data_IF_635722689598
#
_entry.id   IF_635722689598
#
_cell.length_a   1.000
_cell.length_b   1.000
_cell.length_c   1.000
_cell.angle_alpha   90.00
_cell.angle_beta   90.00
_cell.angle_gamma   90.00
#
_symmetry.space_group_name_H-M   'P 1'
#
loop_
_entity.id
_entity.type
_entity.pdbx_description
1 polymer ?
#
# COMPACT_ATOMS: atom_id res chain seq x y z
N UNK A 1 16.79 4.53 -34.79
CA UNK A 1 16.59 5.32 -33.39
C UNK A 1 17.11 5.89 -32.40
N UNK A 2 16.49 7.56 -31.37
CA UNK A 2 17.49 7.03 -30.13
C UNK A 2 17.07 6.16 -29.02
N UNK A 3 17.94 5.76 -28.49
CA UNK A 3 17.83 4.86 -26.99
C UNK A 3 18.63 5.35 -25.74
N UNK A 4 18.33 4.57 -24.92
CA UNK A 4 18.46 5.03 -23.59
C UNK A 4 18.86 3.30 -23.17
N UNK A 5 19.71 3.34 -22.08
CA UNK A 5 19.81 1.86 -20.80
C UNK A 5 19.35 2.08 -19.83
N UNK A 6 18.68 1.11 -19.27
CA UNK A 6 18.01 1.32 -17.85
C UNK A 6 18.66 -0.04 -17.33
N UNK A 7 18.62 0.59 -15.65
CA UNK A 7 19.02 -0.56 -14.95
C UNK A 7 17.41 -0.40 -13.39
N UNK A 8 17.04 -1.48 -13.45
CA UNK A 8 16.04 -1.04 -12.40
C UNK A 8 16.59 -2.39 -11.52
N UNK A 9 16.86 -1.79 -10.10
CA UNK A 9 17.04 -2.50 -8.81
C UNK A 9 16.16 -2.87 -8.00
N UNK A 10 16.41 -3.93 -6.91
CA UNK A 10 15.48 -4.49 -6.14
C UNK A 10 14.42 -5.04 -6.54
N UNK A 11 13.50 -4.45 -5.51
CA UNK A 11 12.24 -5.14 -5.81
C UNK A 11 11.36 -4.85 -7.24
N UNK A 12 11.97 -3.72 -7.94
CA UNK A 12 11.38 -3.31 -9.44
C UNK A 12 11.68 -4.42 -10.13
N UNK A 13 12.72 -5.49 -10.37
CA UNK A 13 12.88 -6.50 -11.06
C UNK A 13 11.76 -7.73 -10.73
N UNK A 14 11.15 -7.22 -9.71
CA UNK A 14 9.41 -8.08 -9.63
C UNK A 14 8.48 -7.63 -11.09
N UNK A 15 8.56 -6.70 -11.53
CA UNK A 15 7.75 -5.93 -12.48
C UNK A 15 8.38 -6.64 -13.81
N UNK A 16 9.57 -6.74 -14.54
CA UNK A 16 10.22 -7.51 -15.27
C UNK A 16 10.25 -8.69 -15.38
N UNK A 17 9.78 -8.79 -17.14
CA UNK A 17 10.19 -10.55 -17.80
C UNK A 17 11.70 -11.08 -17.36
N UNK A 18 11.27 -12.33 -17.07
CA UNK A 18 12.46 -12.92 -16.45
C UNK A 18 13.84 -12.82 -17.35
N UNK A 19 13.42 -12.36 -18.71
CA UNK A 19 15.13 -12.12 -19.66
C UNK A 19 15.60 -10.89 -19.44
N UNK A 20 14.92 -9.91 -18.37
CA UNK A 20 15.29 -8.51 -18.42
C UNK A 20 15.68 -8.24 -17.11
N UNK A 21 15.44 -9.57 -15.86
CA UNK A 21 15.73 -8.98 -14.58
C UNK A 21 17.27 -9.10 -14.01
N UNK A 22 17.36 -8.28 -13.19
CA UNK A 22 19.06 -8.28 -13.11
C UNK A 22 19.96 -7.58 -14.20
N UNK A 23 19.69 -7.37 -15.46
CA UNK A 23 20.24 -6.99 -16.69
C UNK A 23 19.81 -5.42 -16.76
N UNK A 24 20.60 -4.93 -17.60
CA UNK A 24 20.83 -3.56 -18.42
C UNK A 24 20.01 -3.83 -20.18
N UNK A 25 18.73 -2.93 -19.91
CA UNK A 25 18.12 -2.53 -20.77
C UNK A 25 18.11 -1.99 -21.93
N UNK A 26 18.29 -2.03 -22.64
CA UNK A 26 18.71 -0.79 -23.52
C UNK A 26 17.04 -0.87 -24.44
N UNK A 27 16.68 0.32 -24.20
CA UNK A 27 15.00 0.64 -24.32
C UNK A 27 15.17 1.77 -25.82
N UNK A 28 14.60 2.12 -27.01
CA UNK A 28 14.49 2.59 -28.09
C UNK A 28 13.02 3.15 -27.54
N UNK A 29 13.08 4.64 -28.10
CA UNK A 29 11.94 5.81 -28.71
C UNK A 29 12.07 6.35 -29.67
N UNK A 30 10.79 6.92 -29.59
CA UNK A 30 10.45 8.16 -30.64
C UNK A 30 10.24 9.60 -29.79
N UNK A 31 10.79 10.32 -30.42
CA UNK A 31 10.26 11.65 -30.28
C UNK A 31 10.64 12.10 -28.71
N UNK A 32 10.09 12.95 -28.35
CA UNK A 32 10.38 13.77 -26.75
C UNK A 32 9.60 12.88 -25.81
N UNK A 33 10.09 12.31 -24.95
CA UNK A 33 9.39 11.31 -24.12
C UNK A 33 9.64 12.03 -22.51
N UNK A 34 8.70 11.61 -21.74
CA UNK A 34 9.12 11.90 -20.59
C UNK A 34 9.66 10.16 -19.50
N UNK A 35 10.88 10.79 -18.71
CA UNK A 35 11.48 9.18 -18.16
C UNK A 35 10.61 8.31 -17.19
N UNK A 36 9.25 8.99 -16.92
CA UNK A 36 8.10 8.35 -16.38
C UNK A 36 7.55 7.49 -17.50
N UNK A 37 7.14 7.84 -18.62
CA UNK A 37 6.46 7.34 -19.82
C UNK A 37 7.57 6.04 -20.46
N UNK A 38 8.75 6.28 -20.11
CA UNK A 38 9.76 4.85 -20.69
C UNK A 38 9.78 4.15 -19.75
N UNK A 39 9.68 4.42 -18.37
CA UNK A 39 10.14 3.24 -16.99
C UNK A 39 8.20 2.54 -16.99
N UNK A 40 7.32 3.37 -17.13
CA UNK A 40 6.25 2.78 -17.54
C UNK A 40 5.92 1.95 -18.94
N UNK A 41 6.18 2.63 -20.11
CA UNK A 41 6.55 1.63 -21.04
C UNK A 41 7.30 0.42 -20.61
N UNK A 42 7.97 0.22 -19.99
CA UNK A 42 8.62 -0.90 -19.23
C UNK A 42 7.99 -1.54 -18.32
N UNK A 43 7.02 -1.36 -18.06
CA UNK A 43 6.46 -2.17 -17.08
C UNK A 43 6.29 -1.64 -15.24
N UNK A 44 7.48 -0.67 -15.22
CA UNK A 44 7.13 -0.43 -13.94
C UNK A 44 6.51 1.03 -13.17
N UNK A 45 5.54 0.89 -12.54
CA UNK A 45 4.36 1.52 -12.05
C UNK A 45 5.36 2.84 -11.23
N UNK A 46 5.15 3.76 -11.59
CA UNK A 46 5.60 5.01 -10.74
C UNK A 46 5.41 5.13 -9.30
N UNK A 47 4.55 4.60 -8.54
CA UNK A 47 4.40 4.94 -7.45
C UNK A 47 5.38 3.79 -6.46
N UNK A 48 6.00 2.56 -7.34
CA UNK A 48 7.26 2.01 -6.85
C UNK A 48 8.08 2.62 -6.81
N UNK A 49 9.06 3.77 -7.55
CA UNK A 49 10.12 4.10 -7.88
C UNK A 49 10.53 5.24 -6.89
N UNK A 50 11.34 4.92 -5.78
CA UNK A 50 11.82 6.11 -5.07
C UNK A 50 13.08 6.54 -5.40
N UNK A 51 13.90 6.20 -6.56
CA UNK A 51 14.51 7.76 -7.07
C UNK A 51 15.10 6.92 -8.47
N UNK A 52 15.23 7.86 -9.12
CA UNK A 52 15.85 8.14 -10.39
C UNK A 52 17.02 8.61 -10.94
N UNK A 53 18.16 8.03 -11.17
CA UNK A 53 19.71 8.31 -11.77
C UNK A 53 19.62 8.39 -12.89
N UNK A 54 20.38 10.18 -13.47
CA UNK A 54 20.96 10.19 -14.55
C UNK A 54 22.33 10.34 -14.53
N UNK A 55 22.84 9.62 -15.11
CA UNK A 55 24.76 10.05 -15.12
C UNK A 55 25.16 10.42 -13.41
N UNK A 56 24.42 9.77 -12.47
CA UNK A 56 24.99 10.44 -11.24
C UNK A 56 24.10 10.82 -10.78
N UNK A 57 23.01 12.02 -10.94
CA UNK A 57 22.20 12.96 -10.65
C UNK A 57 20.84 12.53 -10.39
N UNK A 58 20.45 12.85 -9.48
CA UNK A 58 18.81 12.53 -9.13
C UNK A 58 18.08 13.20 -9.92
N UNK A 59 16.93 12.68 -11.02
CA UNK A 59 16.30 13.24 -11.73
C UNK A 59 14.65 13.22 -11.05
N UNK A 60 13.15 14.03 -11.40
CA UNK A 60 11.98 14.31 -11.43
C UNK A 60 11.57 12.74 -12.54
N UNK A 61 10.48 13.16 -12.10
CA UNK A 61 9.32 11.95 -13.68
C UNK A 61 9.08 12.76 -14.84
N UNK A 62 9.34 14.57 -15.01
CA UNK A 62 9.11 14.90 -15.97
C UNK A 62 10.64 15.51 -16.88
N UNK A 63 11.46 14.72 -16.66
CA UNK A 63 12.80 14.76 -17.07
C UNK A 63 12.88 14.18 -18.58
N UNK A 64 13.13 14.75 -19.18
CA UNK A 64 12.75 14.31 -20.96
C UNK A 64 14.46 13.53 -21.23
N UNK A 65 14.33 12.41 -21.48
CA UNK A 65 15.60 11.84 -21.78
C UNK A 65 15.78 12.03 -22.97
N UNK A 66 17.46 11.91 -23.09
CA UNK A 66 18.43 12.15 -23.94
C UNK A 66 18.91 11.04 -25.11
N UNK A 67 19.59 10.87 -25.78
CA UNK A 67 19.98 9.83 -26.57
C UNK A 67 21.33 9.11 -25.60
N UNK A 68 21.25 7.96 -25.69
CA UNK A 68 22.57 7.39 -24.94
C UNK A 68 22.36 7.85 -23.41
N UNK A 69 21.10 7.93 -22.89
CA UNK A 69 21.11 7.82 -21.13
C UNK A 69 21.57 6.70 -20.47
N UNK A 70 22.31 6.82 -19.57
CA UNK A 70 22.43 5.84 -18.82
C UNK A 70 21.24 6.07 -17.30
N UNK A 71 20.59 5.16 -17.22
CA UNK A 71 19.53 5.42 -16.23
C UNK A 71 19.32 4.24 -14.99
N UNK A 72 19.59 4.76 -13.91
CA UNK A 72 19.15 3.83 -12.88
C UNK A 72 17.73 3.76 -12.16
N UNK A 73 16.82 2.97 -11.50
CA UNK A 73 15.88 3.37 -11.07
C UNK A 73 15.71 2.48 -9.85
N UNK A 74 15.42 2.68 -8.92
CA UNK A 74 15.60 2.34 -7.33
C UNK A 74 14.17 2.42 -6.88
N UNK A 75 14.17 1.56 -6.13
CA UNK A 75 13.07 1.01 -5.11
C UNK A 75 13.02 1.68 -3.62
N UNK A 76 12.00 1.57 -2.78
CA UNK A 76 12.57 2.01 -1.15
C UNK A 76 13.95 1.06 -0.45
N UNK A 77 13.67 -0.05 -1.08
CA UNK A 77 14.77 -1.26 -0.57
C UNK A 77 15.98 -0.89 -0.37
N UNK A 78 16.46 -0.22 -1.72
CA UNK A 78 17.70 0.09 -1.94
C UNK A 78 17.72 1.53 -2.35
N UNK A 79 18.25 2.53 -2.03
CA UNK A 79 18.51 3.62 -2.57
C UNK A 79 19.97 4.10 -2.34
N UNK A 80 20.68 4.61 -3.21
CA UNK A 80 22.20 5.18 -2.92
C UNK A 80 22.28 6.18 -2.31
N UNK A 81 23.18 7.04 -1.46
CA UNK A 81 23.69 8.31 -1.40
C UNK A 81 24.09 8.61 -2.23
N UNK A 82 22.99 9.74 -2.80
CA UNK A 82 23.31 11.06 -3.89
C UNK A 82 23.12 12.49 -3.42
N UNK A 83 23.87 13.27 -3.18
CA UNK A 83 24.09 14.87 -3.05
C UNK A 83 22.68 15.19 -3.61
N UNK A 84 21.93 16.40 -3.03
CA UNK A 84 20.73 16.78 -3.75
C UNK A 84 20.30 15.80 -4.56
N UNK A 85 19.30 15.15 -3.70
CA UNK A 85 17.94 14.45 -3.87
C UNK A 85 16.74 15.13 -4.72
N UNK A 86 16.11 14.90 -5.54
CA UNK A 86 15.24 15.30 -5.99
C UNK A 86 13.89 14.52 -5.98
N UNK A 87 13.11 14.91 -4.77
CA UNK A 87 12.04 13.49 -4.69
C UNK A 87 10.73 13.56 -5.41
N UNK A 88 10.71 12.34 -5.87
CA UNK A 88 9.58 11.98 -6.50
C UNK A 88 8.47 11.98 -6.90
N UNK A 89 8.09 12.60 -5.05
CA UNK A 89 6.74 12.79 -4.36
C UNK A 89 6.86 13.60 -3.40
N UNK A 90 5.78 14.29 -2.57
CA UNK A 90 5.57 14.82 -1.06
C UNK A 90 5.43 14.17 -0.49
N UNK A 91 6.06 14.32 0.79
CA UNK A 91 6.49 13.03 1.58
C UNK A 91 5.06 12.73 2.29
N UNK A 92 4.92 11.49 2.79
CA UNK A 92 3.65 11.32 3.56
C UNK A 92 3.29 11.34 5.17
N UNK A 93 2.58 12.52 4.72
CA UNK A 93 1.85 13.18 5.61
C UNK A 93 1.96 13.17 7.54
N UNK A 94 1.73 11.84 7.93
CA UNK A 94 1.94 11.14 9.02
C UNK A 94 1.92 9.82 9.08
N UNK A 95 0.67 9.55 9.63
CA UNK A 95 0.13 7.97 9.81
C UNK A 95 -0.10 7.40 8.96
N UNK A 96 -0.27 6.21 8.22
CA UNK A 96 -0.56 6.23 6.80
C UNK A 96 -2.10 5.62 7.04
N UNK A 97 -2.67 6.18 5.81
CA UNK A 97 -4.13 5.66 5.39
C UNK A 97 -4.11 4.83 4.23
N UNK A 98 -5.32 3.83 4.23
CA UNK A 98 -4.90 3.35 2.77
C UNK A 98 -6.29 2.93 2.36
N UNK A 99 -5.99 2.43 0.92
CA UNK A 99 -7.42 2.67 -0.25
C UNK A 99 -6.77 0.84 -0.78
N UNK A 100 -7.66 -0.11 -0.91
CA UNK A 100 -7.58 -1.40 -1.65
C UNK A 100 -8.24 -1.45 -2.65
N UNK A 101 -7.77 -2.08 -3.32
CA UNK A 101 -8.58 -2.72 -4.63
C UNK A 101 -9.66 -3.90 -3.75
N UNK A 102 -10.85 -4.36 -5.23
CA UNK A 102 -11.45 -5.34 -4.56
C UNK A 102 -10.77 -6.39 -4.33
N UNK A 103 -9.66 -6.92 -5.00
CA UNK A 103 -9.05 -8.44 -4.56
C UNK A 103 -7.99 -8.31 -3.50
N UNK A 104 -8.31 -6.82 -1.97
CA UNK A 104 -7.75 -6.66 -0.96
C UNK A 104 -8.58 -6.87 -0.01
N UNK A 105 -10.13 -7.02 0.08
CA UNK A 105 -11.18 -7.17 1.19
C UNK A 105 -9.96 -7.62 2.83
N UNK A 106 -9.60 -8.91 2.36
CA UNK A 106 -9.45 -9.46 3.76
C UNK A 106 -8.05 -8.96 4.54
N UNK A 107 -7.33 -8.36 3.67
CA UNK A 107 -5.95 -7.68 3.97
C UNK A 107 -6.55 -5.95 4.39
N UNK A 108 -7.63 -5.45 3.77
CA UNK A 108 -8.56 -4.08 4.76
C UNK A 108 -8.79 -4.41 5.67
N UNK A 109 -9.26 -5.67 5.96
CA UNK A 109 -9.81 -5.85 7.23
C UNK A 109 -8.91 -6.03 8.43
N UNK A 110 -7.78 -6.85 8.05
CA UNK A 110 -6.68 -6.97 8.88
C UNK A 110 -6.04 -5.36 9.19
N UNK A 111 -5.57 -4.42 8.31
CA UNK A 111 -4.99 -3.27 8.37
C UNK A 111 -5.99 -2.83 9.36
N UNK A 112 -7.24 -2.50 8.93
CA UNK A 112 -8.57 -2.15 10.05
C UNK A 112 -8.49 -2.41 11.58
N UNK A 113 -7.62 -4.04 11.69
CA UNK A 113 -7.86 -4.38 13.01
C UNK A 113 -6.71 -4.17 13.64
N UNK A 114 -5.13 -3.71 12.92
CA UNK A 114 -4.36 -3.46 13.50
C UNK A 114 -4.84 -1.36 13.93
N UNK A 115 -6.01 -1.13 13.59
CA UNK A 115 -6.42 0.57 13.49
C UNK A 115 -5.65 1.44 12.79
N UNK A 116 -5.73 0.92 11.44
CA UNK A 116 -5.59 2.31 10.16
C UNK A 116 -6.76 2.16 9.48
N UNK A 117 -7.11 3.87 9.20
CA UNK A 117 -7.86 4.44 8.53
C UNK A 117 -7.92 3.39 6.66
N UNK A 118 -8.76 2.42 6.57
CA UNK A 118 -8.47 2.27 5.40
C UNK A 118 -9.74 1.28 4.54
N UNK A 119 -10.20 2.34 3.69
CA UNK A 119 -11.00 2.51 2.36
C UNK A 119 -11.08 1.09 1.97
N UNK A 120 -12.54 0.31 1.81
CA UNK A 120 -12.68 -0.79 0.87
C UNK A 120 -13.67 -0.61 0.69
N UNK A 121 -13.98 -1.02 -0.76
CA UNK A 121 -15.55 -1.75 -1.37
C UNK A 121 -15.27 -2.86 -2.70
N UNK A 122 -16.28 -3.08 -2.65
CA UNK A 122 -16.30 -4.68 -3.15
C UNK A 122 -16.53 -4.07 -5.05
N UNK A 123 -17.30 -2.80 -4.83
CA UNK A 123 -17.74 -2.28 -6.27
C UNK A 123 -16.38 -0.90 -6.97
N UNK A 124 -15.61 -0.78 -6.10
CA UNK A 124 -14.72 0.64 -6.54
C UNK A 124 -14.32 0.19 -7.60
N UNK A 125 -14.48 1.53 -8.56
CA UNK A 125 -13.88 1.08 -10.17
C UNK A 125 -12.57 1.64 -9.90
N UNK A 126 -11.63 1.36 -10.89
CA UNK A 126 -10.05 1.96 -10.72
C UNK A 126 -9.68 3.47 -10.98
N UNK A 127 -10.89 4.27 -11.52
CA UNK A 127 -10.67 5.52 -11.29
C UNK A 127 -10.90 6.05 -10.10
N UNK A 128 -12.35 5.71 -9.94
CA UNK A 128 -12.75 6.17 -8.32
C UNK A 128 -11.44 5.64 -7.03
N UNK A 129 -11.01 4.53 -7.32
CA UNK A 129 -9.86 4.36 -6.49
C UNK A 129 -8.60 5.36 -6.26
N UNK A 130 -8.05 5.81 -8.03
CA UNK A 130 -6.90 6.53 -7.85
C UNK A 130 -7.58 7.69 -7.67
N UNK A 131 -8.46 8.55 -8.03
CA UNK A 131 -9.08 9.42 -7.38
C UNK A 131 -9.06 9.66 -5.82
N UNK A 132 -10.12 8.79 -5.26
CA UNK A 132 -10.16 8.95 -3.83
C UNK A 132 -8.58 8.87 -3.30
N UNK A 133 -7.75 8.03 -3.76
CA UNK A 133 -6.56 7.70 -3.27
C UNK A 133 -5.76 9.03 -3.10
N UNK A 134 -6.21 9.87 -4.45
CA UNK A 134 -5.48 11.34 -4.50
C UNK A 134 -5.91 11.91 -3.67
N UNK A 135 -7.01 12.53 -3.59
CA UNK A 135 -7.80 13.38 -2.88
C UNK A 135 -8.04 13.36 -1.37
N UNK A 136 -7.64 11.90 -0.63
CA UNK A 136 -8.03 11.80 0.37
C UNK A 136 -6.18 11.88 1.25
N UNK A 137 -5.16 11.94 0.46
CA UNK A 137 -3.61 11.50 0.41
C UNK A 137 -3.84 9.70 1.02
N UNK A 138 -4.56 9.08 0.39
CA UNK A 138 -4.48 7.62 1.45
C UNK A 138 -2.86 6.93 -0.24
N UNK A 139 -2.49 5.72 0.49
CA UNK A 139 -1.80 4.55 0.26
C UNK A 139 -3.24 3.97 -0.20
N UNK A 140 -2.64 3.67 -1.99
CA UNK A 140 -3.48 2.57 -2.99
C UNK A 140 -2.68 1.13 -2.53
N UNK A 141 -2.88 0.33 -1.87
CA UNK A 141 -2.53 -0.67 -2.28
C UNK A 141 -3.69 -1.85 -2.77
N UNK A 142 -2.84 -2.31 -4.30
CA UNK A 142 -3.42 -3.31 -5.27
C UNK A 142 -2.73 -4.14 -6.13
N UNK A 143 -2.93 -4.89 -6.34
CA UNK A 143 -2.29 -6.39 -7.49
C UNK A 143 -2.72 -6.05 -8.77
N UNK A 144 -3.04 -4.64 -9.44
CA UNK A 144 -3.35 -4.02 -10.87
C UNK A 144 -1.89 -2.94 -11.11
N UNK A 145 -1.31 -3.41 -12.06
CA UNK A 145 -0.15 -2.69 -12.23
C UNK A 145 -0.79 -1.22 -13.40
N UNK A 146 -1.59 -1.83 -14.04
CA UNK A 146 -2.40 -0.73 -14.57
C UNK A 146 -3.01 0.39 -13.91
N UNK A 147 -3.92 -0.27 -12.72
CA UNK A 147 -4.28 0.96 -11.99
C UNK A 147 -2.75 1.70 -11.31
N UNK A 148 -1.85 1.42 -10.85
CA UNK A 148 -0.59 2.37 -10.22
C UNK A 148 -0.18 2.95 -11.19
N UNK A 149 -0.01 2.55 -12.35
CA UNK A 149 0.21 3.89 -13.80
C UNK A 149 -0.77 4.95 -13.76
N UNK A 150 -1.67 5.19 -13.00
CA UNK A 150 -2.99 5.95 -13.11
C UNK A 150 -1.91 7.24 -12.58
N UNK A 151 -1.79 8.81 -13.18
CA UNK A 151 -1.06 9.97 -12.83
C UNK A 151 -1.79 10.03 -11.28
N UNK A 152 -2.63 9.76 -11.27
CA UNK A 152 -3.63 10.80 -9.86
C UNK A 152 -2.66 9.92 -8.65
N UNK A 153 -2.09 8.21 -8.69
CA UNK A 153 -2.08 7.43 -7.84
C UNK A 153 -0.86 8.06 -7.12
N UNK A 154 -0.41 9.17 -6.31
CA UNK A 154 1.06 9.47 -5.93
C UNK A 154 1.67 8.17 -4.67
N UNK A 155 0.48 8.00 -4.24
CA UNK A 155 1.20 6.93 -2.92
C UNK A 155 0.35 5.64 -3.32
N UNK A 156 1.23 4.46 -3.43
CA UNK A 156 0.55 3.15 -4.12
C UNK A 156 1.89 1.85 -3.94
N UNK A 157 1.23 1.29 -3.33
CA UNK A 157 2.24 -0.18 -3.79
C UNK A 157 1.31 -1.21 -4.38
N UNK A 158 1.89 -2.24 -4.81
CA UNK A 158 2.17 -3.53 -5.29
C UNK A 158 2.03 -4.39 -4.50
N UNK A 159 0.92 -5.48 -3.91
CA UNK A 159 0.85 -6.66 -2.80
C UNK A 159 1.51 -7.57 -3.58
N UNK A 160 2.68 -8.01 -3.42
CA UNK A 160 3.34 -9.11 -4.18
C UNK A 160 3.05 -10.50 -3.30
N UNK A 161 2.46 -10.58 -2.21
CA UNK A 161 2.58 -12.09 -1.67
C UNK A 161 0.87 -12.19 -1.80
N UNK A 162 0.70 -13.39 -2.18
CA UNK A 162 -0.86 -14.28 -1.79
C UNK A 162 -1.42 -15.00 -0.73
N UNK A 163 -0.47 -14.85 -0.03
CA UNK A 163 -0.83 -15.46 1.04
C UNK A 163 -1.47 -14.82 1.77
N UNK A 164 -2.39 -14.94 2.61
CA UNK A 164 -3.18 -13.50 3.03
C UNK A 164 -2.29 -13.00 4.87
N UNK A 165 -1.43 -14.10 5.46
CA UNK A 165 -1.10 -13.44 6.49
C UNK A 165 0.58 -13.19 6.13
N UNK A 166 0.94 -13.62 4.99
CA UNK A 166 2.38 -12.55 4.39
C UNK A 166 1.92 -11.60 4.18
N UNK A 167 0.65 -11.12 3.40
CA UNK A 167 0.45 -9.78 2.96
C UNK A 167 0.48 -9.06 3.84
N UNK A 168 0.13 -9.64 5.41
CA UNK A 168 -0.05 -8.62 6.26
C UNK A 168 1.05 -8.00 6.52
N UNK A 169 2.64 -8.98 6.41
CA UNK A 169 4.24 -8.71 7.25
C UNK A 169 4.63 -7.77 6.23
N UNK A 170 3.73 -8.42 4.76
CA UNK A 170 5.04 -7.33 3.54
C UNK A 170 4.15 -6.09 3.79
N UNK A 171 3.06 -5.80 4.20
CA UNK A 171 2.61 -4.64 4.01
C UNK A 171 3.24 -3.39 5.42
N UNK A 172 3.76 -4.42 6.80
CA UNK A 172 3.73 -3.80 8.18
C UNK A 172 5.06 -3.64 7.80
N UNK A 173 6.32 -3.96 7.35
CA UNK A 173 7.48 -4.62 7.04
C UNK A 173 7.55 -2.73 6.13
N UNK A 174 7.17 -3.02 4.93
CA UNK A 174 6.93 -1.68 3.90
C UNK A 174 7.17 -0.90 4.46
N UNK A 175 5.71 -0.95 5.20
CA UNK A 175 5.50 1.17 5.75
C UNK A 175 5.41 1.55 7.04
N UNK A 176 6.36 0.16 8.22
CA UNK A 176 7.06 0.66 9.08
C UNK A 176 5.56 0.35 10.07
N UNK A 177 4.90 -0.60 9.94
CA UNK A 177 3.49 0.27 11.02
C UNK A 177 3.35 -0.30 11.93
N UNK A 178 4.46 -1.28 12.51
CA UNK A 178 4.37 -1.68 14.18
C UNK A 178 4.25 -1.00 14.98
N UNK A 179 4.91 0.28 14.87
CA UNK A 179 4.77 1.32 15.96
C UNK A 179 3.32 2.22 16.11
N UNK A 180 2.75 2.14 15.02
CA UNK A 180 1.70 3.05 14.71
C UNK A 180 0.34 1.81 14.57
N UNK A 181 0.31 0.83 15.40
CA UNK A 181 -0.57 -0.21 16.06
C UNK A 181 -1.21 0.41 17.22
N UNK A 182 -2.56 0.60 16.54
CA UNK A 182 -3.38 1.12 17.87
C UNK A 182 -4.82 0.07 17.69
N UNK A 183 -4.54 -1.64 17.85
CA UNK A 183 -5.86 -2.54 17.59
C UNK A 183 -7.13 -2.72 18.18
N UNK A 184 -7.92 -3.16 17.56
CA UNK A 184 -9.07 -2.87 17.79
C UNK A 184 -9.92 -1.71 17.71
N UNK A 185 -9.24 -0.42 17.40
CA UNK A 185 -9.49 0.44 17.51
C UNK A 185 -11.02 1.02 16.57
N UNK A 186 -10.58 0.42 15.45
CA UNK A 186 -11.75 0.31 14.05
C UNK A 186 -12.29 -1.27 13.83
N UNK A 187 -13.44 -0.45 13.16
CA UNK A 187 -14.64 -1.67 12.84
C UNK A 187 -13.90 -2.28 11.70
N UNK A 188 -13.49 -3.66 12.15
CA UNK A 188 -13.33 -4.42 10.66
C UNK A 188 -14.15 -4.26 9.50
N UNK A 189 -15.35 -4.15 9.39
CA UNK A 189 -16.28 -4.10 8.61
C UNK A 189 -16.54 -2.86 7.83
N UNK A 190 -16.84 -1.91 8.18
CA UNK A 190 -16.91 -0.80 8.22
C UNK A 190 -15.86 0.29 7.86
N UNK A 191 -14.74 0.47 8.74
CA UNK A 191 -13.77 1.09 8.87
C UNK A 191 -13.99 2.15 10.19
N UNK A 192 -15.36 2.20 10.61
CA UNK A 192 -15.79 3.08 11.70
C UNK A 192 -15.04 2.84 13.11
N UNK A 193 -14.77 4.13 13.80
CA UNK A 193 -14.54 3.83 15.46
C UNK A 193 -14.95 3.11 15.93
N UNK A 194 -14.36 2.06 17.04
CA UNK A 194 -14.94 1.16 18.16
C UNK A 194 -14.74 1.81 19.30
N UNK A 195 -15.88 2.04 19.83
CA UNK A 195 -15.54 2.56 21.34
C UNK A 195 -16.45 1.33 22.68
N UNK A 196 -15.88 1.33 24.04
CA UNK A 196 -16.15 0.42 24.74
C UNK A 196 -17.71 0.96 25.21
N UNK A 197 -18.73 -0.09 25.62
CA UNK A 197 -20.42 0.18 25.74
C UNK A 197 -20.09 -1.28 27.08
N UNK A 198 -21.29 -0.63 27.79
CA UNK A 198 -21.80 -1.62 28.63
C UNK A 198 -22.46 -3.07 28.68
N UNK A 199 -22.38 -4.06 28.79
CA UNK A 199 -23.26 -5.07 28.67
C UNK A 199 -24.45 -5.06 28.80
N UNK A 200 -25.38 -4.18 29.20
CA UNK A 200 -26.79 -3.11 29.51
C UNK A 200 -27.07 -2.50 28.23
N UNK A 201 -26.25 -1.54 27.62
CA UNK A 201 -26.61 -1.13 26.57
C UNK A 201 -26.55 -1.42 24.92
N UNK A 202 -26.30 -3.39 25.34
CA UNK A 202 -25.67 -3.73 24.14
C UNK A 202 -26.64 -5.55 24.53
N UNK A 203 -27.47 -5.86 25.53
CA UNK A 203 -27.97 -7.11 26.24
C UNK A 203 -28.98 -7.48 25.00
N UNK A 204 -29.99 -6.62 23.97
CA UNK A 204 -31.00 -7.15 23.14
C UNK A 204 -29.84 -7.49 22.20
N UNK A 205 -28.66 -7.18 21.54
CA UNK A 205 -28.60 -7.62 20.86
C UNK A 205 -26.86 -8.57 20.78
N UNK A 206 -26.82 -8.94 21.94
CA UNK A 206 -25.68 -10.01 22.28
C UNK A 206 -26.64 -11.54 22.15
N UNK A 207 -26.02 -12.69 21.69
CA UNK A 207 -26.73 -13.97 21.59
C UNK A 207 -26.80 -14.29 23.04
N UNK A 208 -27.68 -14.94 23.12
CA UNK A 208 -27.99 -15.34 24.70
C UNK A 208 -26.97 -16.35 25.43
N UNK A 209 -27.01 -15.79 26.77
CA UNK A 209 -25.82 -16.28 27.57
C UNK A 209 -24.20 -15.41 26.95
N UNK A 210 -24.33 -14.46 26.32
CA UNK A 210 -22.75 -13.81 25.81
C UNK A 210 -22.38 -12.94 27.70
N UNK A 211 -23.26 -12.38 27.78
CA UNK A 211 -23.08 -11.22 29.18
C UNK A 211 -23.05 -12.15 30.09
N UNK A 212 -23.10 -13.83 30.29
CA UNK A 212 -22.46 -14.68 31.57
C UNK A 212 -20.86 -14.64 31.49
N UNK A 213 -20.69 -14.87 30.58
CA UNK A 213 -19.21 -15.48 30.04
C UNK A 213 -18.25 -13.86 29.72
N UNK A 214 -18.52 -12.72 29.42
CA UNK A 214 -18.15 -11.95 28.95
C UNK A 214 -18.11 -10.38 29.68
N UNK A 215 -17.22 -9.73 29.75
CA UNK A 215 -17.77 -8.30 30.84
C UNK A 215 -17.30 -6.87 29.90
N UNK A 216 -16.52 -7.34 29.23
CA UNK A 216 -16.07 -5.94 27.90
C UNK A 216 -16.68 -6.08 26.58
N UNK A 217 -17.61 -5.29 26.04
CA UNK A 217 -18.37 -5.17 24.83
C UNK A 217 -17.72 -3.65 24.15
N UNK A 218 -17.48 -3.48 23.03
CA UNK A 218 -17.21 -2.67 22.11
C UNK A 218 -18.13 -2.20 21.15
N UNK A 219 -18.76 -1.00 21.13
CA UNK A 219 -19.69 -0.44 19.59
C UNK A 219 -19.01 -0.12 18.18
N UNK A 220 -19.21 -0.58 17.08
CA UNK A 220 -18.76 0.58 16.05
C UNK A 220 -19.71 1.54 15.97
N UNK A 221 -19.37 2.79 16.05
CA UNK A 221 -20.26 4.01 16.06
C UNK A 221 -21.11 4.41 14.31
N UNK A 222 -20.16 3.54 13.68
CA UNK A 222 -21.15 3.51 11.98
C UNK A 222 -22.53 2.88 11.93
N UNK A 223 -21.82 1.44 12.34
CA UNK A 223 -22.54 0.14 11.87
C UNK A 223 -23.38 -0.28 12.89
N UNK A 224 -22.68 0.09 13.99
CA UNK A 224 -23.36 -1.00 15.17
C UNK A 224 -22.80 -2.00 15.92
N UNK A 225 -22.17 -2.82 14.94
CA UNK A 225 -21.54 -3.91 15.37
C UNK A 225 -21.14 -3.80 16.88
N UNK A 226 -21.25 -5.35 17.11
CA UNK A 226 -20.69 -5.16 18.80
C UNK A 226 -19.30 -6.37 18.34
N UNK A 227 -18.61 -5.91 19.53
CA UNK A 227 -17.29 -7.01 19.72
C UNK A 227 -17.12 -7.14 21.32
N UNK A 228 -16.90 -8.03 21.00
CA UNK A 228 -16.30 -9.17 22.83
C UNK A 228 -15.10 -9.84 22.46
N UNK A 229 -14.57 -9.98 23.39
CA UNK A 229 -12.64 -11.15 23.67
C UNK A 229 -13.15 -12.18 23.58
N UNK A 230 -13.98 -13.04 22.72
CA UNK A 230 -14.15 -14.30 22.82
C UNK A 230 -12.95 -15.07 22.02
N UNK A 231 -13.29 -16.19 22.03
CA UNK A 231 -12.04 -16.88 20.82
C UNK A 231 -11.69 -16.27 19.61
N UNK A 232 -12.48 -15.88 19.22
CA UNK A 232 -11.95 -15.07 17.65
C UNK A 232 -10.85 -13.77 17.77
N UNK A 233 -11.37 -13.23 19.14
CA UNK A 233 -10.46 -12.05 19.40
C UNK A 233 -8.85 -13.12 20.23
N UNK A 234 -8.99 -13.59 20.32
CA UNK A 234 -7.59 -14.46 20.71
C UNK A 234 -6.88 -15.05 19.34
N UNK A 235 -7.42 -15.77 18.29
CA UNK A 235 -7.05 -15.93 17.43
C UNK A 235 -6.43 -14.55 16.77
N UNK A 236 -7.34 -13.98 16.41
CA UNK A 236 -6.67 -12.36 16.07
C UNK A 236 -5.25 -11.94 16.48
N UNK A 237 -5.32 -12.13 17.80
CA UNK A 237 -4.35 -11.42 18.92
C UNK A 237 -2.72 -11.98 18.21
N UNK A 238 -3.27 -13.83 18.52
CA UNK A 238 -2.43 -14.66 17.89
C UNK A 238 -1.89 -14.29 16.34
N UNK A 239 -2.48 -13.83 15.57
CA UNK A 239 -2.09 -13.19 14.01
C UNK A 239 -1.36 -12.37 14.46
N UNK A 240 -1.86 -10.99 15.42
CA UNK A 240 -1.30 -9.90 15.51
C UNK A 240 0.74 -10.35 16.04
N UNK A 241 0.48 -10.58 16.93
CA UNK A 241 1.91 -11.41 17.21
C UNK A 241 2.66 -11.98 17.08
N UNK A 242 2.22 -12.31 15.48
CA UNK A 242 2.72 -12.98 14.82
C UNK A 242 3.79 -12.28 13.45
N UNK A 243 2.32 -11.51 13.15
CA UNK A 243 3.37 -10.42 12.18
C UNK A 243 4.17 -9.00 12.40
N UNK A 244 3.57 -8.90 13.78
CA UNK A 244 4.49 -7.67 14.33
C UNK A 244 6.07 -7.93 15.08
N UNK A 245 6.20 -9.73 14.97
CA UNK A 245 7.64 -9.65 15.12
C UNK A 245 8.81 -8.99 14.46
#
# INVERSE_FOLDING_TARGET
MPNAQFRFHDSLNFFLPRAQKERLIQHEYEGRVSIKDMIESLGIPHPEIEMIVINGRSVDFNTIVQHGASINVYSVSFVPEIPNREPLRPPYPTRPTFILDQHLGRLAAYLRMMGFDTLYRNDYHDEELAQVSHDETRILLTRDIGLLKRSAVIYGYFVRETDRRKQIAEITNRFHLKDDVIAFSRCMKCNGLVEAVSAEEVADKLPEGTSRYYDTFHRCTACGQIYWKGAHHQRMQALLDDVLQ
#
